data_IF_294434657013
#
_entry.id   IF_294434657013
#
_cell.length_a   1.000
_cell.length_b   1.000
_cell.length_c   1.000
_cell.angle_alpha   90.00
_cell.angle_beta   90.00
_cell.angle_gamma   90.00
#
_symmetry.space_group_name_H-M   'P 1'
#
loop_
_entity.id
_entity.type
_entity.pdbx_description
1 polymer ?
#
# COMPACT_ATOMS: atom_id res chain seq x y z
N UNK A 1 6.74 41.24 18.99
CA UNK A 1 7.85 41.88 19.72
C UNK A 1 8.46 40.30 19.81
N UNK A 2 9.33 39.66 19.03
CA UNK A 2 9.51 38.10 19.42
C UNK A 2 10.72 38.20 20.60
N UNK A 3 10.30 37.56 21.84
CA UNK A 3 11.37 37.03 22.67
C UNK A 3 11.80 35.55 22.43
N UNK A 4 13.57 35.89 21.87
CA UNK A 4 14.23 34.99 21.61
C UNK A 4 14.82 34.58 23.02
N UNK A 5 14.87 33.31 23.54
CA UNK A 5 16.05 33.20 24.92
C UNK A 5 16.15 31.98 24.36
N UNK A 6 17.40 31.89 24.58
CA UNK A 6 18.02 30.47 24.72
C UNK A 6 18.48 29.41 26.09
N UNK A 7 18.08 28.28 26.34
CA UNK A 7 18.43 27.54 27.06
C UNK A 7 19.23 26.54 26.87
N UNK A 8 20.16 26.15 28.04
CA UNK A 8 20.95 25.55 27.80
C UNK A 8 20.46 23.97 28.48
N UNK A 9 21.28 22.89 27.66
CA UNK A 9 20.52 21.48 27.84
C UNK A 9 20.41 20.67 29.50
N UNK A 10 20.98 21.65 30.17
CA UNK A 10 21.26 21.46 31.15
C UNK A 10 20.20 22.11 32.45
N UNK A 11 19.47 22.75 31.96
CA UNK A 11 18.39 23.70 32.54
C UNK A 11 17.38 22.70 33.21
N UNK A 12 17.39 22.70 34.73
CA UNK A 12 16.09 21.63 35.14
C UNK A 12 14.64 22.15 34.09
N UNK A 13 13.71 20.95 34.44
CA UNK A 13 12.20 21.35 33.63
C UNK A 13 11.62 22.07 34.20
N UNK A 14 11.59 22.13 35.42
CA UNK A 14 11.29 23.03 37.03
C UNK A 14 11.69 24.69 36.05
N UNK A 15 12.24 25.13 35.68
CA UNK A 15 12.82 26.41 34.69
C UNK A 15 12.33 26.71 33.91
N UNK A 16 11.95 25.81 33.04
CA UNK A 16 11.41 25.54 31.11
C UNK A 16 10.01 26.07 31.40
N UNK A 17 8.70 25.25 32.48
CA UNK A 17 7.66 25.36 32.84
C UNK A 17 7.10 26.83 33.87
N UNK A 18 8.02 27.05 34.93
CA UNK A 18 8.31 28.25 35.60
C UNK A 18 8.41 29.63 34.18
N UNK A 19 9.32 29.74 33.26
CA UNK A 19 9.55 30.42 32.00
C UNK A 19 8.08 30.58 31.25
N UNK A 20 7.22 29.62 30.81
CA UNK A 20 6.03 28.97 29.57
C UNK A 20 5.23 29.90 30.51
N UNK A 21 5.09 29.24 31.95
CA UNK A 21 4.06 30.30 32.94
C UNK A 21 4.02 31.33 32.75
N UNK A 22 4.80 31.86 33.09
CA UNK A 22 4.96 33.59 33.20
C UNK A 22 4.89 34.26 31.96
N UNK A 23 5.34 33.80 30.72
CA UNK A 23 5.03 33.99 29.35
C UNK A 23 3.61 34.27 29.05
N UNK A 24 2.80 33.24 29.28
CA UNK A 24 1.26 33.60 29.10
C UNK A 24 0.55 34.75 30.14
N UNK A 25 0.63 34.49 31.45
CA UNK A 25 0.97 35.41 32.30
C UNK A 25 0.77 36.67 32.09
N UNK A 26 1.57 37.31 30.90
CA UNK A 26 2.12 38.55 30.63
C UNK A 26 1.12 38.80 29.34
N UNK A 27 -0.03 37.62 29.15
CA UNK A 27 -0.79 37.87 27.72
C UNK A 27 -0.02 37.57 26.71
N UNK A 28 0.71 37.08 26.66
CA UNK A 28 1.36 36.89 25.09
C UNK A 28 0.56 35.41 24.66
N UNK A 29 0.82 35.82 23.30
CA UNK A 29 0.32 34.51 22.59
C UNK A 29 1.03 33.10 22.30
N UNK A 30 0.77 32.30 22.23
CA UNK A 30 1.36 30.85 21.81
C UNK A 30 2.52 30.50 20.39
N UNK A 31 2.14 31.40 19.63
CA UNK A 31 2.56 31.66 18.71
C UNK A 31 3.68 32.27 18.10
N UNK A 32 4.02 33.10 19.38
CA UNK A 32 4.80 33.78 19.41
C UNK A 32 6.56 33.35 20.15
N UNK A 33 6.25 32.58 20.95
CA UNK A 33 7.03 31.91 21.77
C UNK A 33 8.02 30.81 20.75
N UNK A 34 9.54 31.42 20.87
CA UNK A 34 9.71 30.30 20.42
C UNK A 34 11.17 30.16 21.40
N UNK A 35 11.60 28.84 21.82
CA UNK A 35 12.20 28.21 22.88
C UNK A 35 13.21 27.56 21.70
N UNK A 36 14.68 27.89 22.15
CA UNK A 36 15.83 27.29 21.18
C UNK A 36 16.69 26.87 22.34
N UNK A 37 17.00 25.75 22.41
CA UNK A 37 18.11 24.80 22.78
C UNK A 37 19.33 25.32 22.24
N UNK A 38 20.32 25.85 22.70
CA UNK A 38 21.72 26.00 22.60
C UNK A 38 22.80 24.68 23.12
N UNK A 39 22.75 23.85 21.63
CA UNK A 39 23.96 23.13 21.86
C UNK A 39 25.26 22.94 22.16
N UNK A 40 25.83 22.67 23.26
CA UNK A 40 27.27 22.70 23.71
C UNK A 40 28.68 22.45 22.37
N UNK A 41 28.95 23.94 22.26
CA UNK A 41 30.15 23.60 21.46
C UNK A 41 31.64 22.95 22.46
N UNK A 42 32.32 22.65 22.65
CA UNK A 42 32.86 21.31 23.65
C UNK A 42 33.83 22.62 23.89
N UNK A 43 34.37 22.50 24.93
CA UNK A 43 35.80 23.23 25.72
C UNK A 43 37.15 22.66 25.21
N UNK A 44 38.06 23.09 24.43
CA UNK A 44 39.56 22.56 24.39
C UNK A 44 39.98 22.28 26.22
N UNK A 45 41.11 21.50 26.47
CA UNK A 45 42.24 21.91 26.83
C UNK A 45 42.52 22.45 28.36
N UNK A 46 42.98 22.20 28.92
CA UNK A 46 43.42 22.87 30.09
C UNK A 46 44.70 21.34 31.07
N UNK A 47 45.95 21.79 31.36
CA UNK A 47 46.94 21.02 31.27
C UNK A 47 47.40 20.59 32.67
N UNK A 48 48.31 19.51 32.96
CA UNK A 48 49.03 19.21 33.58
C UNK A 48 48.72 19.04 35.31
N UNK A 49 49.51 18.35 36.54
CA UNK A 49 50.77 17.55 36.27
C UNK A 49 50.83 16.14 37.30
N UNK A 50 50.76 15.12 37.01
CA UNK A 50 52.21 14.39 37.95
C UNK A 50 50.88 13.49 38.80
N UNK A 51 51.73 12.53 39.33
CA UNK A 51 53.16 11.49 39.68
C UNK A 51 53.02 10.28 39.31
N UNK A 52 54.36 9.74 39.27
CA UNK A 52 55.25 8.36 39.44
C UNK A 52 54.64 7.23 39.07
N UNK A 53 55.40 6.21 38.15
CA UNK A 53 56.99 5.19 38.35
C UNK A 53 56.19 4.22 39.21
N UNK A 54 55.82 3.06 38.93
CA UNK A 54 56.67 1.46 38.69
C UNK A 54 57.19 0.56 37.15
N UNK A 55 58.05 0.43 37.80
CA UNK A 55 58.68 -0.57 36.61
C UNK A 55 58.50 -2.29 37.26
N UNK A 56 58.10 -2.74 36.09
CA UNK A 56 58.75 -4.27 36.25
C UNK A 56 59.67 -4.73 34.86
N UNK A 57 60.83 -5.04 34.56
CA UNK A 57 61.00 -5.64 33.61
C UNK A 57 61.39 -7.03 33.39
N UNK A 58 61.23 -7.62 32.37
CA UNK A 58 61.26 -9.03 32.09
C UNK A 58 61.62 -9.26 30.16
N UNK A 59 62.51 -10.13 30.22
CA UNK A 59 63.51 -10.09 29.08
C UNK A 59 62.52 -10.77 27.54
N UNK A 60 63.42 -9.91 26.94
CA UNK A 60 63.32 -10.74 24.85
C UNK A 60 63.93 -12.07 25.32
N UNK A 61 63.49 -12.87 24.29
CA UNK A 61 64.55 -12.95 23.37
C UNK A 61 64.20 -12.90 21.78
N UNK A 62 64.47 -12.79 20.83
CA UNK A 62 64.83 -12.94 19.23
C UNK A 62 63.82 -13.75 18.76
N UNK A 63 63.43 -13.29 17.39
CA UNK A 63 63.61 -14.26 16.14
C UNK A 63 63.13 -12.81 15.49
N UNK A 64 63.71 -13.30 14.26
CA UNK A 64 63.58 -12.08 12.55
C UNK A 64 62.13 -12.70 11.85
N UNK A 65 61.22 -11.78 11.67
CA UNK A 65 60.48 -12.25 10.82
C UNK A 65 60.28 -10.89 10.16
N UNK A 66 60.74 -10.90 9.04
CA UNK A 66 60.38 -9.99 7.77
C UNK A 66 59.17 -10.12 7.63
N UNK A 67 58.30 -9.19 8.30
CA UNK A 67 56.83 -8.97 8.13
C UNK A 67 56.96 -7.32 7.24
N UNK A 68 57.28 -7.35 5.95
CA UNK A 68 56.63 -6.02 5.25
C UNK A 68 54.98 -6.42 5.84
N UNK A 69 54.61 -5.73 6.75
CA UNK A 69 52.96 -4.87 6.88
C UNK A 69 53.32 -3.45 6.35
N UNK A 70 53.15 -3.84 5.31
CA UNK A 70 52.62 -2.28 4.82
C UNK A 70 51.27 -2.29 5.75
N UNK A 71 51.80 -1.04 6.44
CA UNK A 71 50.94 0.01 7.27
C UNK A 71 49.65 0.24 6.73
N UNK A 72 48.40 -0.44 6.67
CA UNK A 72 46.76 -0.26 6.31
C UNK A 72 46.58 0.76 7.00
N UNK A 73 46.39 1.93 6.38
CA UNK A 73 45.84 3.74 6.98
C UNK A 73 45.73 4.42 8.03
N UNK A 74 46.52 5.09 7.84
CA UNK A 74 46.03 6.30 9.41
C UNK A 74 45.06 7.29 8.31
N UNK A 75 43.85 6.94 8.18
CA UNK A 75 42.75 7.29 7.70
C UNK A 75 41.48 7.68 8.99
N UNK A 76 40.79 8.33 9.26
CA UNK A 76 39.71 8.65 9.98
C UNK A 76 38.28 9.07 8.99
N UNK A 77 37.60 8.75 9.01
CA UNK A 77 36.19 8.75 8.45
C UNK A 77 35.36 9.39 9.01
N UNK A 78 34.58 10.54 8.97
CA UNK A 78 33.48 11.55 9.44
C UNK A 78 32.06 11.07 8.97
N UNK A 79 31.12 11.24 9.55
CA UNK A 79 29.73 10.78 8.45
C UNK A 79 29.04 11.77 9.32
N UNK A 80 28.11 12.46 8.44
CA UNK A 80 26.90 13.46 9.00
C UNK A 80 25.88 13.31 8.07
N UNK A 81 25.51 11.99 7.95
CA UNK A 81 24.55 11.32 7.27
C UNK A 81 22.94 12.22 7.34
N UNK A 82 23.14 12.48 9.11
CA UNK A 82 21.54 13.02 9.30
C UNK A 82 21.42 14.60 8.51
N UNK A 83 22.87 15.13 9.22
CA UNK A 83 22.68 16.81 8.31
C UNK A 83 22.64 17.34 6.77
N UNK A 84 23.53 15.67 6.24
CA UNK A 84 22.74 16.08 4.90
C UNK A 84 21.01 15.67 4.43
N UNK A 85 20.90 14.31 5.04
CA UNK A 85 19.30 14.17 5.36
C UNK A 85 18.75 15.62 5.16
N UNK A 86 18.82 16.22 6.20
CA UNK A 86 17.71 17.62 6.65
C UNK A 86 17.88 18.45 5.95
N UNK A 87 18.93 18.77 5.41
CA UNK A 87 19.88 19.79 3.95
C UNK A 87 18.93 19.55 2.64
N UNK A 88 18.62 18.44 2.30
CA UNK A 88 18.25 17.73 1.16
C UNK A 88 16.83 17.81 1.39
N UNK A 89 15.51 17.79 2.56
CA UNK A 89 14.47 17.63 2.81
C UNK A 89 13.58 18.54 2.56
N UNK A 90 14.51 19.99 2.11
CA UNK A 90 13.37 20.65 1.32
C UNK A 90 13.83 21.40 -0.04
N UNK A 91 14.63 20.49 -1.20
CA UNK A 91 14.67 20.44 -2.41
C UNK A 91 13.62 20.35 -3.54
N UNK A 92 12.60 19.61 -2.85
CA UNK A 92 11.54 19.74 -3.39
C UNK A 92 10.94 20.91 -3.38
N UNK A 93 11.00 22.00 -2.21
CA UNK A 93 10.71 23.69 -2.52
C UNK A 93 11.25 24.55 -3.17
N UNK A 94 12.86 23.94 -3.70
CA UNK A 94 13.35 24.76 -4.47
C UNK A 94 13.51 24.53 -6.15
N UNK A 95 12.24 24.85 -6.74
CA UNK A 95 12.29 24.49 -8.18
C UNK A 95 13.69 24.57 -8.86
N UNK A 96 14.45 26.11 -8.77
CA UNK A 96 15.36 26.01 -9.42
C UNK A 96 16.70 25.43 -9.04
N UNK A 97 16.66 24.41 -8.23
CA UNK A 97 17.64 23.06 -8.09
C UNK A 97 17.11 21.55 -8.57
N UNK A 98 15.94 22.09 -9.45
CA UNK A 98 15.30 20.69 -10.13
C UNK A 98 15.27 20.90 -11.22
N UNK A 99 16.17 19.60 -11.74
CA UNK A 99 15.55 19.52 -13.34
C UNK A 99 14.92 18.51 -13.80
N UNK A 100 13.99 17.85 -12.73
CA UNK A 100 12.39 17.34 -13.34
C UNK A 100 11.37 17.63 -12.67
N UNK A 101 10.07 18.13 -13.33
CA UNK A 101 9.12 18.13 -12.48
C UNK A 101 7.84 16.97 -12.78
N UNK A 102 7.19 16.68 -11.83
CA UNK A 102 6.26 15.35 -11.93
C UNK A 102 4.87 15.85 -12.03
N UNK A 103 3.85 15.97 -12.68
CA UNK A 103 2.43 16.70 -12.48
C UNK A 103 1.60 15.60 -12.23
N UNK A 104 1.53 14.95 -10.58
CA UNK A 104 1.09 14.22 -9.91
C UNK A 104 -0.77 14.23 -9.74
N UNK A 105 -1.23 12.64 -9.85
CA UNK A 105 -2.90 12.43 -9.72
C UNK A 105 -3.52 13.39 -11.33
N UNK A 106 -5.09 13.46 -10.51
CA UNK A 106 -5.97 13.96 -11.23
C UNK A 106 -5.43 15.32 -11.19
N UNK A 107 -5.28 15.70 -10.16
CA UNK A 107 -4.74 17.55 -9.80
C UNK A 107 -3.99 18.06 -10.52
N UNK A 108 -2.81 16.95 -10.96
CA UNK A 108 -1.55 17.54 -11.84
C UNK A 108 -0.78 18.33 -10.94
N UNK A 109 -0.65 18.00 -9.75
CA UNK A 109 0.18 18.45 -8.82
C UNK A 109 1.47 18.36 -9.33
N UNK A 110 2.24 19.29 -8.78
CA UNK A 110 3.45 19.54 -9.53
C UNK A 110 4.75 19.07 -7.92
N UNK A 111 5.66 18.30 -8.60
CA UNK A 111 6.65 17.81 -7.63
C UNK A 111 7.87 18.05 -7.92
N UNK A 112 8.65 18.61 -7.43
CA UNK A 112 10.18 18.72 -8.18
C UNK A 112 10.59 18.10 -7.60
N UNK A 113 11.87 17.49 -8.36
CA UNK A 113 12.98 17.04 -7.73
C UNK A 113 14.33 16.83 -8.97
N UNK A 114 15.05 16.04 -8.30
CA UNK A 114 16.70 16.12 -8.65
C UNK A 114 16.89 14.72 -9.81
N UNK A 115 16.90 14.58 -11.24
CA UNK A 115 17.12 13.20 -11.76
C UNK A 115 17.97 12.75 -11.53
N UNK A 116 18.91 13.09 -11.21
CA UNK A 116 20.80 12.37 -10.71
C UNK A 116 20.02 11.12 -9.33
N UNK A 117 19.86 12.17 -8.64
CA UNK A 117 19.48 11.62 -6.95
C UNK A 117 18.33 10.74 -7.26
N UNK A 118 17.32 10.88 -8.18
CA UNK A 118 16.24 9.47 -8.49
C UNK A 118 16.65 8.17 -9.00
N UNK A 119 17.21 8.40 -10.31
CA UNK A 119 18.08 7.47 -11.29
C UNK A 119 19.28 6.86 -10.43
N UNK A 120 19.84 7.52 -9.46
CA UNK A 120 21.24 6.72 -8.75
C UNK A 120 20.47 5.75 -7.74
N UNK A 121 19.28 6.09 -7.10
CA UNK A 121 18.24 5.58 -6.17
C UNK A 121 17.16 4.24 -6.37
N UNK A 122 17.08 4.71 -7.89
CA UNK A 122 15.95 3.80 -8.37
C UNK A 122 16.21 3.47 -9.92
N UNK A 123 16.25 2.60 -10.45
CA UNK A 123 16.20 1.30 -11.50
C UNK A 123 15.08 2.21 -12.39
N UNK A 124 13.71 2.12 -11.51
CA UNK A 124 12.95 2.63 -12.54
C UNK A 124 13.18 4.05 -13.00
N UNK A 125 13.35 4.83 -12.41
CA UNK A 125 13.34 6.30 -12.55
C UNK A 125 14.72 6.60 -13.23
N UNK A 126 15.66 5.92 -13.50
CA UNK A 126 16.88 5.76 -14.25
C UNK A 126 16.60 5.50 -15.66
N UNK A 127 15.54 4.24 -16.01
CA UNK A 127 15.60 3.92 -17.35
C UNK A 127 13.95 4.84 -17.83
N UNK A 128 13.41 5.23 -17.35
CA UNK A 128 12.15 6.54 -17.25
C UNK A 128 12.77 7.68 -17.28
N UNK A 129 14.03 8.48 -17.47
CA UNK A 129 14.32 9.62 -17.37
C UNK A 129 15.52 9.90 -18.61
N UNK A 130 16.45 8.49 -18.22
CA UNK A 130 17.58 8.54 -19.44
C UNK A 130 17.61 7.22 -20.23
N UNK A 131 16.49 6.55 -20.05
CA UNK A 131 16.59 5.58 -21.72
C UNK A 131 15.48 6.47 -22.32
N UNK A 132 15.91 6.50 -23.67
CA UNK A 132 14.97 6.99 -24.50
C UNK A 132 13.55 6.07 -25.10
N UNK A 133 12.71 6.12 -24.65
CA UNK A 133 11.51 5.39 -25.57
C UNK A 133 11.68 5.34 -26.62
N UNK A 134 11.81 4.30 -27.23
CA UNK A 134 11.60 4.30 -28.40
C UNK A 134 10.51 4.50 -28.98
N UNK A 135 10.47 5.42 -30.03
CA UNK A 135 8.64 5.81 -30.34
C UNK A 135 7.78 4.76 -30.84
N UNK A 136 7.18 4.33 -29.56
CA UNK A 136 6.31 3.71 -29.69
C UNK A 136 4.90 4.14 -29.36
N UNK A 137 4.34 4.34 -30.75
CA UNK A 137 2.87 4.46 -30.78
C UNK A 137 2.14 4.69 -29.83
N UNK A 138 1.88 6.39 -30.11
CA UNK A 138 0.62 7.24 -29.64
C UNK A 138 -0.46 5.83 -29.94
N UNK A 139 -1.00 5.68 -28.56
CA UNK A 139 -2.15 4.90 -28.70
C UNK A 139 -3.40 5.86 -29.25
N UNK A 140 -3.61 6.03 -30.50
CA UNK A 140 -4.68 6.83 -30.79
C UNK A 140 -6.21 6.35 -30.06
N UNK A 141 -6.83 7.32 -29.51
CA UNK A 141 -8.56 6.94 -29.47
C UNK A 141 -8.90 6.78 -30.93
N UNK A 142 -9.91 6.20 -31.12
CA UNK A 142 -10.83 5.91 -32.40
C UNK A 142 -11.50 6.93 -32.74
N UNK A 143 -11.06 8.05 -33.76
CA UNK A 143 -11.86 9.00 -33.70
C UNK A 143 -12.77 8.64 -35.02
N UNK A 144 -13.90 8.54 -35.66
CA UNK A 144 -14.12 7.92 -36.39
C UNK A 144 -14.70 9.41 -37.61
N UNK A 145 -14.08 9.20 -38.38
CA UNK A 145 -15.07 9.42 -40.12
C UNK A 145 -15.05 10.56 -40.18
N UNK A 146 -15.06 11.12 -40.96
CA UNK A 146 -14.51 12.10 -42.58
C UNK A 146 -15.75 13.32 -42.66
N UNK A 147 -15.53 14.71 -43.13
CA UNK A 147 -15.51 14.92 -44.49
C UNK A 147 -14.58 15.97 -44.79
N UNK A 148 -14.24 16.06 -45.88
CA UNK A 148 -13.23 17.52 -46.66
C UNK A 148 -11.72 17.34 -46.62
N UNK A 149 -11.22 18.00 -47.17
CA UNK A 149 -11.37 17.53 -48.85
C UNK A 149 -9.78 18.80 -49.55
N UNK A 150 -8.79 18.39 -49.96
CA UNK A 150 -8.03 18.62 -50.96
C UNK A 150 -7.50 20.50 -50.48
N UNK A 151 -6.19 20.18 -50.05
CA UNK A 151 -5.61 21.50 -50.94
C UNK A 151 -3.89 20.97 -50.56
N UNK A 152 -3.30 20.80 -51.96
CA UNK A 152 -2.55 19.70 -52.26
C UNK A 152 -1.65 21.33 -52.77
N UNK A 153 -0.18 21.29 -52.25
CA UNK A 153 1.51 21.46 -52.67
C UNK A 153 2.40 21.98 -51.73
N UNK A 154 3.46 21.09 -51.65
CA UNK A 154 4.63 21.56 -51.86
C UNK A 154 5.17 22.60 -50.99
N UNK A 155 6.21 22.03 -49.97
CA UNK A 155 7.51 21.35 -51.09
C UNK A 155 8.73 21.18 -49.89
N UNK A 156 9.11 19.78 -49.67
CA UNK A 156 10.21 19.71 -48.84
C UNK A 156 11.81 20.38 -49.49
N UNK A 157 12.53 21.03 -48.99
CA UNK A 157 14.24 20.38 -49.43
C UNK A 157 14.95 19.72 -48.50
N UNK A 158 15.03 18.30 -49.20
CA UNK A 158 16.08 17.43 -48.37
C UNK A 158 17.36 18.38 -48.63
N UNK A 159 17.88 18.33 -47.48
CA UNK A 159 19.69 18.15 -47.15
C UNK A 159 19.55 18.60 -45.69
N UNK A 160 20.09 18.04 -45.04
CA UNK A 160 21.55 17.62 -44.41
C UNK A 160 21.68 16.35 -43.39
N UNK A 161 21.82 15.69 -43.73
CA UNK A 161 22.86 14.40 -43.19
C UNK A 161 24.56 14.83 -42.85
N UNK A 162 24.58 15.59 -41.99
CA UNK A 162 25.61 15.75 -41.54
C UNK A 162 25.59 15.90 -39.96
N UNK A 163 26.24 15.70 -39.05
CA UNK A 163 26.52 16.08 -37.54
C UNK A 163 25.73 15.37 -37.08
N UNK A 164 25.13 13.79 -36.26
CA UNK A 164 24.79 13.01 -35.01
C UNK A 164 25.92 13.31 -34.42
N UNK A 165 27.10 14.47 -34.63
CA UNK A 165 27.53 14.90 -33.53
C UNK A 165 26.71 14.93 -31.92
N UNK A 166 26.83 14.15 -31.12
CA UNK A 166 26.13 14.46 -29.45
C UNK A 166 26.29 15.80 -29.12
N UNK A 167 25.77 16.58 -29.03
CA UNK A 167 25.68 17.76 -28.72
C UNK A 167 24.88 17.38 -27.15
N UNK A 168 25.70 17.48 -25.99
CA UNK A 168 25.17 17.27 -24.33
C UNK A 168 23.64 18.32 -24.59
N UNK A 169 22.80 17.78 -24.42
CA UNK A 169 21.67 18.43 -24.25
C UNK A 169 21.82 18.67 -23.00
N UNK A 170 22.00 20.41 -22.74
CA UNK A 170 22.15 21.08 -21.47
C UNK A 170 20.78 21.34 -21.43
N UNK A 171 20.65 20.91 -19.95
CA UNK A 171 19.62 21.13 -18.69
C UNK A 171 18.21 21.28 -19.42
N UNK A 172 17.43 20.53 -20.05
CA UNK A 172 16.27 20.67 -20.02
C UNK A 172 15.57 20.03 -18.61
N UNK A 173 14.87 20.89 -18.52
CA UNK A 173 13.65 20.78 -17.17
C UNK A 173 12.75 19.93 -17.87
N UNK A 174 12.71 18.50 -17.58
CA UNK A 174 11.62 17.80 -17.64
C UNK A 174 10.57 17.87 -17.10
N UNK A 175 9.25 17.99 -17.62
CA UNK A 175 8.19 17.50 -16.94
C UNK A 175 7.39 16.09 -17.74
N UNK A 176 6.94 15.51 -16.41
CA UNK A 176 6.05 13.90 -16.92
C UNK A 176 4.76 13.88 -16.21
N UNK A 177 4.09 13.11 -16.50
CA UNK A 177 2.97 12.93 -15.83
C UNK A 177 2.78 11.81 -15.07
N UNK A 178 2.34 11.63 -13.93
CA UNK A 178 2.09 10.28 -13.24
C UNK A 178 0.97 10.40 -12.64
N UNK A 179 0.01 9.20 -13.15
CA UNK A 179 -1.46 9.33 -13.08
C UNK A 179 -1.76 8.42 -11.99
N UNK A 180 -0.88 7.11 -11.61
CA UNK A 180 -1.08 6.32 -11.01
C UNK A 180 -1.20 6.04 -9.20
N UNK A 181 -0.87 7.31 -8.66
CA UNK A 181 -0.79 8.20 -7.46
C UNK A 181 -0.73 9.00 -7.22
N UNK A 182 -1.71 9.34 -5.92
CA UNK A 182 -1.77 9.92 -5.02
C UNK A 182 -0.83 11.47 -4.79
N UNK A 183 -0.65 12.39 -5.25
CA UNK A 183 0.49 13.66 -4.84
C UNK A 183 0.71 13.40 -3.55
N UNK A 184 0.10 12.85 -2.55
CA UNK A 184 0.62 13.00 -0.45
C UNK A 184 1.26 11.83 -0.78
N UNK A 185 1.09 10.35 -1.62
CA UNK A 185 1.96 9.57 -1.74
C UNK A 185 3.49 9.55 -2.69
N UNK A 186 3.07 10.26 -3.72
CA UNK A 186 4.37 10.16 -4.62
C UNK A 186 5.37 11.77 -3.66
N UNK A 187 4.52 12.09 -3.08
CA UNK A 187 5.60 13.28 -2.24
C UNK A 187 6.54 13.12 -1.29
N UNK A 188 5.76 12.27 -0.50
CA UNK A 188 6.30 10.84 0.34
C UNK A 188 7.81 10.17 -0.06
N UNK A 189 7.46 9.96 -1.32
CA UNK A 189 8.16 8.65 -2.26
C UNK A 189 9.50 9.62 -2.32
N UNK A 190 9.20 10.64 -3.04
CA UNK A 190 10.31 11.73 -3.46
C UNK A 190 11.23 12.48 -2.58
N UNK A 191 10.69 12.79 -1.29
CA UNK A 191 10.96 12.62 0.04
C UNK A 191 12.10 12.20 0.31
N UNK A 192 11.64 10.94 0.36
CA UNK A 192 12.48 9.70 0.86
C UNK A 192 13.36 9.28 -0.39
N UNK A 193 13.51 9.47 -1.09
CA UNK A 193 14.86 9.68 -2.44
C UNK A 193 15.03 10.37 -2.17
N UNK A 194 15.10 11.38 -1.77
CA UNK A 194 16.08 12.79 -1.42
C UNK A 194 17.10 12.47 -0.33
N UNK A 195 16.07 12.26 0.76
CA UNK A 195 16.64 12.18 2.48
C UNK A 195 17.20 10.70 2.42
N UNK A 196 16.83 9.89 2.03
CA UNK A 196 16.81 8.56 2.67
C UNK A 196 15.39 8.22 4.22
N UNK A 197 14.53 9.33 4.25
CA UNK A 197 13.53 9.37 5.43
C UNK A 197 12.30 9.75 4.98
N UNK A 198 11.26 9.09 5.81
CA UNK A 198 10.61 9.07 5.74
C UNK A 198 9.10 8.88 6.56
N UNK A 199 8.23 9.93 7.01
CA UNK A 199 7.56 8.86 8.09
C UNK A 199 6.32 8.81 7.73
N UNK A 200 6.07 7.52 7.95
CA UNK A 200 4.67 6.46 7.49
C UNK A 200 3.46 7.12 7.90
N UNK A 201 1.97 6.81 7.43
CA UNK A 201 1.34 7.62 7.87
C UNK A 201 -0.28 6.06 7.57
N UNK A 202 -1.31 5.92 8.32
CA UNK A 202 -1.78 4.89 7.75
C UNK A 202 -2.48 5.23 6.97
N UNK A 203 -2.94 6.20 6.34
CA UNK A 203 -3.70 6.87 5.51
C UNK A 203 -2.96 6.70 3.93
N UNK A 204 -1.73 7.09 4.02
CA UNK A 204 -0.96 7.15 2.86
C UNK A 204 -0.34 5.49 2.78
N UNK A 205 0.04 4.62 3.52
CA UNK A 205 0.49 3.64 4.17
C UNK A 205 0.15 2.87 2.73
N UNK A 206 -0.79 2.42 1.87
CA UNK A 206 -1.00 1.39 0.99
C UNK A 206 -0.40 1.93 -0.16
N UNK A 207 -0.68 3.18 -0.65
CA UNK A 207 -0.21 4.33 -1.81
C UNK A 207 1.47 4.02 -1.56
N UNK A 208 2.12 4.18 -0.54
CA UNK A 208 3.50 4.36 -0.44
C UNK A 208 4.23 2.94 -0.36
N UNK A 209 3.61 2.06 -0.05
CA UNK A 209 3.95 0.51 -0.36
C UNK A 209 4.21 0.14 -1.34
N UNK A 210 3.52 0.32 -2.70
CA UNK A 210 2.83 0.37 -3.64
C UNK A 210 3.78 0.67 -4.92
N UNK A 211 4.33 2.87 -4.15
CA UNK A 211 4.89 3.00 -5.19
C UNK A 211 6.34 2.88 -4.56
N UNK A 212 6.68 1.93 -3.50
CA UNK A 212 7.95 1.82 -3.24
C UNK A 212 8.43 0.52 -4.34
N UNK A 213 7.51 -0.42 -3.96
CA UNK A 213 7.44 -1.44 -4.93
C UNK A 213 7.58 -1.84 -6.39
N UNK A 214 6.48 -0.43 -6.98
CA UNK A 214 6.87 -0.22 -8.58
C UNK A 214 8.21 0.31 -8.76
N UNK A 215 8.36 1.10 -7.93
CA UNK A 215 10.18 2.48 -8.43
C UNK A 215 11.15 1.06 -8.00
N UNK A 216 10.85 0.29 -7.36
CA UNK A 216 12.08 -0.61 -6.82
C UNK A 216 13.09 -0.08 -5.42
N UNK A 217 11.99 0.33 -4.47
CA UNK A 217 12.58 0.77 -3.31
C UNK A 217 12.50 -0.18 -2.08
N UNK A 218 13.23 -1.30 -2.23
CA UNK A 218 12.72 -1.98 -1.80
C UNK A 218 13.15 -2.38 0.46
N UNK A 219 14.22 -1.33 0.27
CA UNK A 219 14.31 -0.56 1.77
C UNK A 219 12.74 0.05 2.47
N UNK A 220 12.21 1.01 1.78
CA UNK A 220 10.81 1.38 1.92
C UNK A 220 9.91 0.45 2.23
N UNK A 221 10.04 -0.20 1.34
CA UNK A 221 8.99 -1.06 0.86
C UNK A 221 9.06 -2.49 2.05
N UNK A 222 10.03 -2.69 2.83
CA UNK A 222 10.32 -3.40 3.73
C UNK A 222 9.76 -2.37 5.13
N UNK A 223 9.99 -1.22 5.22
CA UNK A 223 9.43 -0.91 6.06
C UNK A 223 7.99 -0.14 6.43
N UNK A 224 7.50 -0.29 4.97
CA UNK A 224 5.93 0.09 4.77
C UNK A 224 5.31 -1.36 5.24
N UNK A 225 5.78 -2.70 5.11
CA UNK A 225 5.34 -3.99 5.55
C UNK A 225 6.18 -4.23 7.07
N UNK A 226 6.73 -3.75 7.78
CA UNK A 226 6.49 -3.44 9.45
C UNK A 226 5.81 -2.93 9.74
N UNK A 227 5.30 -1.42 9.19
CA UNK A 227 4.13 -0.62 9.95
C UNK A 227 2.94 -0.71 9.81
N UNK A 228 2.68 -2.14 8.75
CA UNK A 228 1.50 -2.34 8.61
C UNK A 228 0.36 -3.16 9.70
N UNK A 229 1.36 -3.61 10.62
CA UNK A 229 0.17 -4.15 11.94
C UNK A 229 0.06 -3.00 12.74
N UNK A 230 0.44 -1.67 12.74
CA UNK A 230 0.28 -0.84 13.35
C UNK A 230 -1.07 -0.11 12.91
N UNK A 231 -1.28 -0.35 11.71
CA UNK A 231 -2.21 0.85 10.77
C UNK A 231 -3.33 -0.45 10.80
N UNK A 232 -3.56 -1.55 11.15
CA UNK A 232 -4.24 -2.26 11.31
C UNK A 232 -4.92 -1.94 12.84
N UNK A 233 -6.43 -1.31 12.54
CA UNK A 233 -7.28 -1.01 13.72
C UNK A 233 -8.87 -1.04 13.90
N UNK A 234 -9.41 -0.67 14.49
CA UNK A 234 -10.93 -1.05 14.57
C UNK A 234 -11.22 0.69 13.49
N UNK A 235 -10.71 1.77 14.06
CA UNK A 235 -10.83 3.06 13.40
C UNK A 235 -10.15 3.24 11.93
N UNK A 236 -9.64 2.59 11.47
CA UNK A 236 -8.77 2.74 9.76
C UNK A 236 -9.10 1.30 9.37
N UNK A 237 -9.34 0.40 8.81
CA UNK A 237 -10.08 -0.78 8.38
C UNK A 237 -10.75 -0.05 7.24
N UNK A 238 -11.77 0.61 7.77
CA UNK A 238 -12.71 0.95 6.22
C UNK A 238 -11.90 2.15 5.45
N UNK A 239 -10.60 2.57 6.37
CA UNK A 239 -9.93 3.70 5.12
C UNK A 239 -9.00 3.34 4.35
N UNK A 240 -8.77 2.15 4.78
CA UNK A 240 -7.70 1.33 4.06
C UNK A 240 -8.45 0.27 3.06
N UNK A 241 -9.50 -0.26 3.46
CA UNK A 241 -10.29 -1.11 2.61
C UNK A 241 -10.83 -0.07 1.33
N UNK A 242 -11.46 0.86 1.40
CA UNK A 242 -11.78 2.26 0.97
C UNK A 242 -10.55 2.51 -0.07
N UNK A 243 -9.16 2.76 0.26
CA UNK A 243 -8.14 3.01 -0.52
C UNK A 243 -7.43 1.91 -1.20
N UNK A 244 -7.67 0.64 -1.00
CA UNK A 244 -7.70 -0.38 -1.77
C UNK A 244 -8.37 -0.65 -3.12
N UNK A 245 -9.52 -0.38 -3.81
CA UNK A 245 -9.48 0.47 -4.78
C UNK A 245 -9.13 0.81 -5.97
N UNK A 246 -7.77 1.75 -5.18
CA UNK A 246 -7.25 2.34 -6.31
C UNK A 246 -6.47 2.12 -6.80
N UNK A 247 -5.74 0.81 -5.78
CA UNK A 247 -4.40 -0.08 -6.17
C UNK A 247 -4.81 -1.81 -6.12
N UNK A 248 -6.36 -2.49 -6.95
CA UNK A 248 -6.45 -3.77 -6.86
C UNK A 248 -5.15 -4.43 -7.28
N UNK A 249 -5.03 -3.63 -8.56
CA UNK A 249 -3.69 -3.95 -9.72
C UNK A 249 -2.33 -4.48 -8.57
N UNK A 250 -2.06 -4.07 -7.47
CA UNK A 250 -0.77 -4.07 -7.32
C UNK A 250 -0.66 -5.36 -6.58
N UNK A 251 0.22 -6.31 -6.64
CA UNK A 251 0.49 -7.71 -5.46
C UNK A 251 0.45 -7.30 -3.95
N UNK A 252 0.68 -6.42 -3.75
CA UNK A 252 1.57 -5.77 -2.00
C UNK A 252 -0.34 -5.49 -1.72
N UNK A 253 -0.88 -4.93 -2.40
CA UNK A 253 -2.89 -4.78 -1.64
C UNK A 253 -3.31 -5.92 -1.62
N UNK A 254 -3.32 -6.83 -2.67
CA UNK A 254 -3.66 -8.26 -2.17
C UNK A 254 -3.77 -8.05 -0.74
N UNK A 255 -1.98 -8.52 -0.81
CA UNK A 255 -1.75 -9.50 0.44
C UNK A 255 -1.83 -8.63 1.91
N UNK A 256 -2.25 -7.07 1.63
CA UNK A 256 -2.81 -5.95 2.66
C UNK A 256 -4.10 -6.31 3.02
N UNK A 257 -4.90 -6.32 2.02
CA UNK A 257 -6.17 -6.36 1.80
C UNK A 257 -6.28 -7.96 2.72
N UNK A 258 -6.01 -8.88 2.33
CA UNK A 258 -6.36 -9.94 3.09
C UNK A 258 -6.15 -10.25 4.40
N UNK A 259 -4.74 -9.51 4.54
CA UNK A 259 -4.88 -9.54 6.56
C UNK A 259 -5.56 -8.43 7.06
N UNK A 260 -6.15 -7.49 6.11
CA UNK A 260 -7.16 -6.38 6.97
C UNK A 260 -8.61 -7.28 7.09
N UNK A 261 -9.07 -8.01 5.94
CA UNK A 261 -10.32 -8.80 6.28
C UNK A 261 -10.46 -10.04 7.58
N UNK A 262 -9.03 -10.51 7.47
CA UNK A 262 -9.00 -11.48 8.49
C UNK A 262 -8.88 -10.87 9.79
N UNK A 263 -8.12 -9.43 10.29
CA UNK A 263 -8.73 -8.23 11.04
C UNK A 263 -10.07 -8.18 11.54
N UNK A 264 -10.85 -7.69 10.27
CA UNK A 264 -12.49 -7.29 10.17
C UNK A 264 -13.13 -8.77 10.37
N UNK A 265 -12.44 -10.11 10.33
CA UNK A 265 -13.30 -11.08 10.84
C UNK A 265 -13.47 -11.40 12.13
N UNK A 266 -12.64 -10.96 12.99
CA UNK A 266 -12.19 -11.03 14.11
C UNK A 266 -13.14 -9.89 15.27
N UNK A 267 -13.02 -8.94 14.40
CA UNK A 267 -13.59 -7.20 15.19
C UNK A 267 -15.10 -7.51 14.44
N UNK A 268 -15.70 -8.12 13.74
CA UNK A 268 -17.05 -7.95 12.93
C UNK A 268 -17.79 -7.29 13.40
N UNK A 269 -18.41 -7.08 14.90
CA UNK A 269 -19.40 -6.17 15.72
C UNK A 269 -18.83 -4.83 15.62
N UNK A 270 -17.48 -4.42 16.29
CA UNK A 270 -17.14 -3.32 16.15
C UNK A 270 -17.21 -2.60 14.89
N UNK A 271 -16.34 -3.13 14.19
CA UNK A 271 -16.07 -2.87 12.86
C UNK A 271 -17.59 -2.22 11.71
N UNK A 272 -18.60 -2.98 11.67
CA UNK A 272 -19.72 -3.00 11.48
C UNK A 272 -20.74 -2.07 11.98
N UNK A 273 -20.34 -1.55 13.36
CA UNK A 273 -20.96 -0.26 14.10
C UNK A 273 -20.26 1.26 13.52
N UNK A 274 -19.42 1.26 13.23
CA UNK A 274 -18.73 2.73 12.63
C UNK A 274 -19.13 3.16 11.40
N UNK A 275 -19.49 4.56 11.66
CA UNK A 275 -19.96 5.34 11.02
C UNK A 275 -19.12 5.72 9.75
N UNK A 276 -18.02 4.92 9.96
CA UNK A 276 -17.36 5.32 8.59
C UNK A 276 -17.35 3.87 8.06
N UNK A 277 -18.20 2.57 8.20
CA UNK A 277 -18.23 1.31 7.48
C UNK A 277 -19.29 1.61 6.20
N UNK A 278 -20.28 3.36 6.56
CA UNK A 278 -21.12 3.36 5.45
C UNK A 278 -20.42 4.19 4.36
N UNK A 279 -19.30 4.80 4.23
CA UNK A 279 -18.58 4.92 3.40
C UNK A 279 -17.35 4.27 2.81
N UNK A 280 -17.76 2.66 2.78
CA UNK A 280 -17.35 1.97 1.85
C UNK A 280 -17.61 1.47 0.46
N UNK A 281 -17.19 1.35 -0.85
CA UNK A 281 -17.95 0.88 -1.65
C UNK A 281 -19.49 0.03 -1.30
N UNK A 282 -19.89 0.08 -2.71
CA UNK A 282 -20.78 -1.30 -2.46
C UNK A 282 -20.39 -3.05 -2.51
N UNK A 283 -19.23 -2.86 -2.97
CA UNK A 283 -18.77 -4.11 -4.07
C UNK A 283 -17.94 -4.92 -2.45
N UNK A 284 -17.31 -3.71 -1.81
CA UNK A 284 -16.29 -3.72 -0.61
C UNK A 284 -17.59 -4.56 0.31
N UNK A 285 -18.42 -3.59 0.47
CA UNK A 285 -19.75 -4.42 1.84
C UNK A 285 -20.13 -6.02 1.64
N UNK A 286 -20.22 -6.10 0.00
CA UNK A 286 -20.48 -7.11 0.11
C UNK A 286 -19.85 -8.18 0.23
N UNK A 287 -18.36 -7.92 -0.07
CA UNK A 287 -17.28 -9.03 0.22
C UNK A 287 -17.27 -8.82 1.68
N UNK A 288 -17.45 -8.10 2.35
CA UNK A 288 -17.16 -8.60 3.77
C UNK A 288 -18.76 -8.75 4.76
N UNK A 289 -20.06 -8.77 4.17
CA UNK A 289 -20.83 -9.91 4.49
C UNK A 289 -21.12 -11.33 4.14
N UNK A 290 -20.55 -11.32 2.94
CA UNK A 290 -20.56 -12.64 2.62
C UNK A 290 -19.21 -13.57 2.71
N UNK A 291 -18.66 -13.12 3.89
CA UNK A 291 -17.49 -14.03 4.56
C UNK A 291 -18.13 -15.05 6.06
N UNK A 292 -17.38 -16.10 5.44
CA UNK A 292 -18.55 -17.38 6.62
C UNK A 292 -17.59 -16.71 8.06
N UNK A 293 -16.47 -16.31 7.77
CA UNK A 293 -15.47 -16.15 8.68
C UNK A 293 -15.95 -15.19 9.61
N UNK A 294 -16.57 -14.47 9.26
CA UNK A 294 -17.05 -12.53 10.14
C UNK A 294 -17.71 -12.92 11.33
N UNK A 295 -17.30 -12.86 12.29
CA UNK A 295 -17.30 -12.97 13.58
C UNK A 295 -18.34 -11.49 14.19
N UNK A 296 -19.65 -11.82 13.42
CA UNK A 296 -20.59 -10.71 13.74
C UNK A 296 -21.84 -11.25 13.95
N UNK A 297 -22.94 -10.36 15.38
CA UNK A 297 -24.54 -11.12 14.91
C UNK A 297 -24.87 -10.77 13.52
N UNK A 298 -25.66 -11.48 13.07
CA UNK A 298 -26.55 -11.06 12.15
C UNK A 298 -27.45 -9.98 12.26
N UNK A 299 -28.10 -9.68 13.28
CA UNK A 299 -28.50 -7.98 13.76
C UNK A 299 -27.78 -6.98 13.35
N UNK A 300 -26.56 -7.38 13.62
CA UNK A 300 -25.49 -6.24 13.33
C UNK A 300 -25.49 -6.28 11.95
N UNK A 301 -25.32 -7.24 10.78
CA UNK A 301 -24.88 -7.28 9.83
C UNK A 301 -26.53 -6.48 9.31
N UNK A 302 -27.17 -6.63 9.57
CA UNK A 302 -28.39 -5.98 9.17
C UNK A 302 -28.50 -4.73 8.99
N UNK A 303 -28.26 -4.12 10.76
CA UNK A 303 -28.10 -2.95 11.08
C UNK A 303 -26.98 -1.94 9.96
N UNK A 304 -25.94 -2.52 9.69
CA UNK A 304 -24.72 -1.81 8.83
C UNK A 304 -25.62 -1.88 7.41
N UNK A 305 -25.88 -3.09 6.80
CA UNK A 305 -26.66 -2.96 5.82
C UNK A 305 -28.02 -2.07 5.71
N UNK A 306 -28.72 -2.00 6.71
CA UNK A 306 -29.41 -0.47 6.76
C UNK A 306 -29.36 0.55 6.47
N UNK A 307 -27.99 1.10 7.45
CA UNK A 307 -27.28 2.39 7.04
C UNK A 307 -26.69 2.57 6.61
N UNK A 308 -25.93 1.85 5.61
CA UNK A 308 -24.95 1.47 4.30
C UNK A 308 -26.23 1.92 3.26
N UNK A 309 -26.98 1.29 3.42
CA UNK A 309 -28.40 1.24 2.53
C UNK A 309 -29.46 3.21 2.26
N UNK A 310 -29.46 3.57 3.79
CA UNK A 310 -29.91 4.97 3.71
C UNK A 310 -29.14 5.73 3.57
N UNK A 311 -27.51 5.63 3.51
CA UNK A 311 -26.19 6.67 3.16
C UNK A 311 -26.62 6.74 1.53
N UNK A 312 -26.53 5.52 1.14
CA UNK A 312 -26.25 5.43 -0.24
C UNK A 312 -27.41 6.37 -1.15
N UNK A 313 -28.71 5.69 -0.73
CA UNK A 313 -30.10 6.73 -0.87
C UNK A 313 -30.50 8.08 -1.02
N UNK A 314 -29.50 8.68 0.35
CA UNK A 314 -29.45 10.14 0.57
C UNK A 314 -28.35 10.70 -0.42
N UNK A 315 -26.99 10.28 -1.18
CA UNK A 315 -26.34 10.55 -2.10
C UNK A 315 -27.21 10.22 -3.60
N UNK A 316 -28.20 9.23 -3.74
CA UNK A 316 -28.67 8.53 -4.71
C UNK A 316 -29.99 9.12 -4.94
N UNK A 317 -31.24 9.85 -4.96
CA UNK A 317 -31.83 10.39 -4.89
C UNK A 317 -33.26 9.67 -5.45
N UNK A 318 -32.58 8.67 -6.39
CA UNK A 318 -33.58 7.76 -7.31
C UNK A 318 -34.07 6.58 -7.12
N UNK A 319 -33.40 6.16 -6.02
CA UNK A 319 -33.34 4.49 -5.63
C UNK A 319 -34.11 4.28 -4.42
N UNK A 320 -35.47 3.01 -4.76
CA UNK A 320 -35.53 2.84 -3.47
C UNK A 320 -34.99 2.20 -2.51
N UNK A 321 -35.07 2.59 -1.13
CA UNK A 321 -34.52 1.72 -0.14
C UNK A 321 -34.43 0.07 -0.26
N UNK A 322 -35.36 -0.31 -0.41
CA UNK A 322 -35.60 -1.74 -0.81
C UNK A 322 -34.79 -2.34 -1.88
N UNK A 323 -34.71 -1.93 -3.04
CA UNK A 323 -33.77 -2.34 -4.25
C UNK A 323 -32.19 -2.34 -3.55
N UNK A 324 -32.04 -1.62 -3.16
CA UNK A 324 -30.41 -1.14 -2.64
C UNK A 324 -30.01 -2.18 -1.16
N UNK A 325 -31.13 -2.61 -0.48
CA UNK A 325 -30.88 -3.15 0.61
C UNK A 325 -30.91 -4.51 0.04
N UNK A 326 -31.94 -4.84 -0.80
CA UNK A 326 -32.14 -6.27 -1.37
C UNK A 326 -30.62 -7.13 -2.12
N UNK A 327 -29.55 -6.11 -2.22
CA UNK A 327 -28.26 -6.55 -2.54
C UNK A 327 -27.36 -6.81 -1.85
N UNK A 328 -28.00 -6.70 0.02
CA UNK A 328 -27.60 -7.55 0.95
C UNK A 328 -28.49 -8.63 1.83
N UNK A 329 -29.50 -8.94 1.58
CA UNK A 329 -30.53 -9.59 2.29
C UNK A 329 -29.90 -11.06 2.22
N UNK A 330 -29.32 -11.10 1.27
CA UNK A 330 -28.84 -12.92 0.57
C UNK A 330 -27.67 -13.26 1.76
N UNK A 331 -26.83 -12.20 2.29
CA UNK A 331 -25.84 -12.41 2.94
C UNK A 331 -25.86 -12.56 4.64
N UNK A 332 -27.15 -12.00 4.92
CA UNK A 332 -27.92 -12.27 6.44
C UNK A 332 -28.84 -13.57 6.68
N UNK A 333 -28.46 -14.31 7.90
CA UNK A 333 -29.02 -15.53 8.35
C UNK A 333 -30.18 -14.78 9.14
N UNK A 334 -31.57 -14.31 8.69
CA UNK A 334 -32.26 -13.87 10.07
C UNK A 334 -33.04 -14.99 10.66
N UNK A 335 -33.26 -16.37 10.42
CA UNK A 335 -33.29 -17.34 11.42
C UNK A 335 -32.21 -17.39 12.55
N UNK A 336 -30.99 -16.73 12.75
CA UNK A 336 -30.55 -16.51 13.85
C UNK A 336 -30.83 -15.25 14.75
N UNK A 337 -31.42 -14.47 13.89
CA UNK A 337 -31.85 -13.36 14.92
C UNK A 337 -33.06 -13.51 15.80
N UNK A 338 -32.88 -13.33 16.76
CA UNK A 338 -33.96 -13.28 17.84
C UNK A 338 -35.32 -12.69 17.47
N UNK A 339 -36.33 -13.58 17.81
CA UNK A 339 -37.37 -13.82 17.00
C UNK A 339 -38.63 -12.15 17.78
N UNK A 340 -38.30 -11.48 18.73
CA UNK A 340 -38.64 -10.71 19.35
C UNK A 340 -38.57 -9.42 18.48
N UNK A 341 -36.99 -8.90 17.90
CA UNK A 341 -36.23 -8.41 17.42
C UNK A 341 -36.53 -8.34 15.90
N UNK A 342 -36.90 -9.76 15.11
CA UNK A 342 -36.92 -9.93 14.12
C UNK A 342 -38.86 -9.17 13.88
N UNK A 343 -39.84 -9.38 14.66
CA UNK A 343 -41.19 -8.70 14.80
C UNK A 343 -40.93 -7.20 14.90
N UNK A 344 -39.96 -6.86 15.88
CA UNK A 344 -40.32 -5.90 16.81
C UNK A 344 -39.72 -4.47 15.67
N UNK A 345 -38.08 -5.09 15.23
CA UNK A 345 -37.19 -3.89 14.66
C UNK A 345 -37.66 -4.13 13.19
N UNK A 346 -37.23 -5.56 12.41
CA UNK A 346 -36.90 -5.67 10.89
C UNK A 346 -38.23 -5.70 10.38
N UNK A 347 -39.41 -6.14 10.78
CA UNK A 347 -40.61 -6.86 9.87
C UNK A 347 -41.48 -5.00 9.86
N UNK A 348 -41.44 -4.39 10.75
CA UNK A 348 -42.17 -3.14 10.70
C UNK A 348 -41.84 -2.39 9.40
N UNK A 349 -40.20 -2.36 9.20
CA UNK A 349 -39.56 -1.73 8.16
C UNK A 349 -39.96 -1.80 6.63
N UNK A 350 -40.61 -2.95 6.71
CA UNK A 350 -41.25 -3.95 5.30
C UNK A 350 -39.95 -3.62 4.26
N UNK A 351 -38.82 -3.72 4.56
CA UNK A 351 -37.75 -3.74 3.61
C UNK A 351 -37.06 -5.55 3.54
N UNK A 352 -37.55 -6.26 4.39
CA UNK A 352 -37.17 -7.57 4.19
C UNK A 352 -38.11 -8.33 3.58
N UNK A 353 -38.61 -9.44 2.67
CA UNK A 353 -39.67 -9.92 2.27
C UNK A 353 -40.14 -10.63 3.28
N UNK A 354 -41.65 -10.62 3.46
CA UNK A 354 -42.25 -11.59 4.53
C UNK A 354 -42.37 -13.22 4.50
N UNK A 355 -41.84 -13.30 3.05
CA UNK A 355 -41.29 -15.19 2.72
C UNK A 355 -40.06 -15.45 3.92
N UNK A 356 -39.08 -14.11 3.80
CA UNK A 356 -38.01 -14.49 4.58
C UNK A 356 -37.87 -14.76 6.10
N UNK A 357 -38.88 -13.80 6.42
CA UNK A 357 -38.98 -13.52 8.05
C UNK A 357 -40.31 -15.42 8.44
N UNK A 358 -41.06 -15.29 7.52
CA UNK A 358 -41.85 -16.58 8.01
C UNK A 358 -41.18 -17.93 7.98
N UNK A 359 -40.57 -17.46 7.36
CA UNK A 359 -39.35 -19.40 7.16
C UNK A 359 -38.86 -18.79 8.34
N UNK A 360 -38.10 -17.71 8.37
CA UNK A 360 -36.91 -17.88 9.32
C UNK A 360 -37.98 -18.24 11.01
N UNK A 361 -38.49 -17.55 11.57
CA UNK A 361 -39.47 -17.90 12.36
C UNK A 361 -39.91 -19.47 12.38
N UNK A 362 -40.62 -19.69 11.32
CA UNK A 362 -40.59 -21.63 11.02
C UNK A 362 -39.47 -21.93 11.12
N UNK A 363 -38.34 -22.08 10.88
CA UNK A 363 -36.95 -22.85 11.02
C UNK A 363 -36.49 -22.54 12.83
N UNK A 364 -37.16 -20.98 13.84
CA UNK A 364 -36.68 -21.09 14.85
C UNK A 364 -37.69 -21.97 15.30
N UNK A 365 -39.00 -21.90 15.10
CA UNK A 365 -40.24 -23.14 16.11
C UNK A 365 -39.81 -24.39 15.88
N UNK A 366 -39.35 -24.80 14.62
CA UNK A 366 -38.75 -27.10 14.26
C UNK A 366 -38.20 -26.15 12.96
N UNK A 367 -36.27 -26.51 13.44
CA UNK A 367 -35.83 -26.65 12.49
C UNK A 367 -35.68 -27.86 11.35
N UNK A 368 -36.87 -28.44 11.25
CA UNK A 368 -37.42 -29.34 10.56
C UNK A 368 -37.73 -29.33 9.43
N UNK A 369 -38.96 -27.97 9.96
CA UNK A 369 -39.72 -27.43 8.76
C UNK A 369 -39.12 -26.67 7.83
N UNK A 370 -38.16 -26.08 7.61
CA UNK A 370 -37.62 -25.47 6.35
C UNK A 370 -35.85 -26.11 6.26
N UNK A 371 -35.43 -26.20 5.00
CA UNK A 371 -34.67 -26.44 4.19
C UNK A 371 -33.61 -25.29 4.34
N UNK A 372 -32.83 -25.25 5.42
CA UNK A 372 -31.77 -23.69 5.41
C UNK A 372 -31.15 -23.61 4.18
N UNK A 373 -31.43 -23.81 2.96
CA UNK A 373 -30.68 -23.89 1.58
C UNK A 373 -31.70 -22.57 1.25
N UNK A 374 -32.64 -22.85 1.39
CA UNK A 374 -34.16 -21.60 1.16
C UNK A 374 -33.96 -20.28 1.16
N UNK A 375 -33.07 -20.27 2.43
CA UNK A 375 -32.02 -19.03 2.71
C UNK A 375 -31.64 -18.30 2.21
N UNK A 376 -30.01 -18.96 1.35
CA UNK A 376 -29.11 -18.32 0.36
C UNK A 376 -29.78 -18.97 -0.53
N UNK A 377 -30.34 -18.32 -1.69
CA UNK A 377 -29.72 -18.39 -3.14
C UNK A 377 -28.41 -17.79 -4.02
N UNK A 378 -27.24 -19.03 -3.91
CA UNK A 378 -26.07 -18.65 -3.98
C UNK A 378 -25.18 -18.55 -3.10
N UNK A 379 -24.62 -19.61 -2.42
CA UNK A 379 -23.32 -20.03 -1.84
C UNK A 379 -22.78 -20.79 -2.76
N UNK A 380 -21.98 -19.48 -3.73
CA UNK A 380 -21.43 -20.17 -4.77
C UNK A 380 -20.39 -21.39 -4.38
N UNK A 381 -20.84 -22.97 -4.43
CA UNK A 381 -19.96 -24.12 -4.81
C UNK A 381 -18.17 -23.66 -4.36
N UNK A 382 -17.86 -23.38 -3.45
CA UNK A 382 -16.42 -23.63 -3.55
C UNK A 382 -16.00 -24.70 -3.18
N UNK A 383 -16.03 -26.17 -3.82
CA UNK A 383 -15.73 -26.95 -3.89
C UNK A 383 -13.92 -26.92 -2.96
N UNK A 384 -13.66 -26.93 -2.04
CA UNK A 384 -12.40 -27.28 -1.21
C UNK A 384 -11.35 -28.15 -2.28
N UNK A 385 -10.72 -27.97 -2.74
CA UNK A 385 -9.59 -29.00 -3.43
C UNK A 385 -9.09 -28.60 -1.88
N UNK A 386 -8.91 -29.89 -1.32
CA UNK A 386 -8.18 -30.00 0.08
C UNK A 386 -7.10 -31.20 -0.78
N UNK A 387 -6.07 -30.50 -1.09
CA UNK A 387 -4.74 -30.73 -1.56
C UNK A 387 -4.17 -31.49 -0.33
N UNK A 388 -4.35 -32.67 -0.34
CA UNK A 388 -3.95 -33.31 0.55
C UNK A 388 -2.32 -33.76 0.53
N UNK A 389 -1.43 -32.89 0.97
CA UNK A 389 0.04 -33.31 0.88
C UNK A 389 0.52 -34.85 1.59
N UNK A 390 0.25 -35.39 0.80
CA UNK A 390 1.25 -37.00 1.18
C UNK A 390 2.47 -37.07 0.74
N UNK A 391 3.17 -36.98 1.95
CA UNK A 391 4.51 -37.67 1.87
C UNK A 391 5.05 -38.51 1.30
N UNK A 392 5.78 -38.47 0.44
CA UNK A 392 6.33 -40.33 0.82
C UNK A 392 8.17 -39.81 -0.51
N UNK A 393 9.17 -39.82 0.56
CA UNK A 393 10.43 -39.96 -0.26
C UNK A 393 10.61 -41.44 -1.29
N UNK A 394 11.54 -40.43 -2.11
CA UNK A 394 12.14 -41.59 -2.80
C UNK A 394 13.33 -42.90 -2.21
N UNK A 395 13.62 -43.71 -2.87
CA UNK A 395 14.33 -43.73 -4.38
C UNK A 395 14.64 -45.08 -4.95
N UNK A 396 15.33 -45.29 -6.24
CA UNK A 396 15.49 -45.98 -7.06
C UNK A 396 15.06 -47.07 -7.85
N UNK A 397 15.66 -47.05 -9.37
CA UNK A 397 14.93 -47.95 -10.08
C UNK A 397 14.89 -47.52 -11.75
N UNK A 398 16.35 -48.06 -12.07
CA UNK A 398 16.07 -47.24 -13.56
C UNK A 398 15.75 -47.69 -15.01
N UNK A 399 15.39 -47.79 -15.95
CA UNK A 399 15.57 -48.96 -17.47
C UNK A 399 14.53 -49.25 -17.65
N UNK A 400 13.92 -49.50 -18.97
CA UNK A 400 14.44 -48.95 -20.05
C UNK A 400 13.42 -49.26 -21.31
N UNK A 401 13.13 -48.59 -22.27
CA UNK A 401 13.47 -49.28 -23.69
C UNK A 401 11.66 -49.53 -24.32
N UNK A 402 10.63 -49.08 -24.74
CA UNK A 402 10.60 -49.11 -26.43
C UNK A 402 10.20 -50.87 -27.20
N UNK A 403 9.37 -51.38 -27.51
CA UNK A 403 9.18 -51.70 -29.23
C UNK A 403 8.75 -53.25 -28.69
N UNK A 404 7.96 -53.76 -29.20
CA UNK A 404 7.42 -54.09 -30.86
C UNK A 404 6.49 -55.64 -30.70
N UNK A 405 5.48 -55.26 -31.39
CA UNK A 405 4.84 -56.36 -32.76
C UNK A 405 4.64 -57.73 -32.49
N UNK A 406 3.52 -57.87 -32.85
CA UNK A 406 2.65 -59.40 -33.09
C UNK A 406 1.51 -59.71 -32.18
N UNK A 407 0.26 -60.09 -33.30
CA UNK A 407 -0.22 -60.75 -33.92
C UNK A 407 -0.55 -62.39 -33.37
N UNK A 408 -1.35 -62.83 -33.44
CA UNK A 408 -2.53 -63.11 -34.12
C UNK A 408 -3.75 -64.09 -33.77
N UNK A 409 -4.58 -64.51 -33.90
CA UNK A 409 -5.60 -65.46 -33.13
C UNK A 409 -6.75 -64.89 -33.60
N UNK A 410 -7.78 -65.57 -34.99
CA UNK A 410 -9.24 -65.20 -35.57
C UNK A 410 -9.29 -66.32 -35.35
N UNK A 411 -10.77 -65.85 -35.42
CA UNK A 411 -12.01 -66.73 -35.76
C UNK A 411 -13.48 -66.44 -35.58
N UNK A 412 -14.65 -65.35 -36.37
CA UNK A 412 -15.16 -66.27 -36.76
C UNK A 412 -16.33 -66.82 -36.41
N UNK A 413 -17.59 -66.59 -36.41
CA UNK A 413 -18.57 -66.43 -38.13
C UNK A 413 -20.29 -66.57 -36.97
N UNK A 414 -20.66 -65.86 -37.25
CA UNK A 414 -22.51 -65.46 -38.04
C UNK A 414 -23.03 -64.22 -37.54
N UNK A 415 -23.87 -63.57 -39.00
CA UNK A 415 -24.23 -64.13 -39.25
C UNK A 415 -25.45 -63.58 -39.04
N UNK A 416 -26.91 -62.50 -39.50
CA UNK A 416 -27.05 -61.96 -40.83
C UNK A 416 -28.25 -61.05 -40.29
N UNK A 417 -28.49 -59.59 -41.60
CA UNK A 417 -29.42 -59.49 -41.66
C UNK A 417 -30.75 -59.84 -41.31
N UNK A 418 -31.92 -58.92 -41.39
CA UNK A 418 -32.34 -57.41 -42.33
C UNK A 418 -33.95 -57.39 -43.24
N UNK A 419 -33.76 -56.15 -43.39
CA UNK A 419 -35.41 -55.98 -43.52
C UNK A 419 -36.83 -56.03 -42.66
N UNK A 420 -37.44 -54.77 -42.30
CA UNK A 420 -38.14 -53.89 -43.24
C UNK A 420 -38.00 -52.38 -42.67
#
# INVERSE_FOLDING_TARGET
MYAVKYLTHSSPAHSVRQLTYDWFHRGHSRSDLKVFFRGKSSPASEGAPGPTQQRSMGPMPEASGSGMIVDESDYSTFENKTGLAEDMKFLASMPELCDVTFLVGDTREPVCAVKAVLAARSRVFHKMLYQTPSPQRKREMPRENKIRLFLKRSSEPLLNLQNAAQQPQVNQHHTLIIEEFEPDVFRQLIEYIHTGCVTLQPRTLLGVMNAADYYGLDELRRACAGFVQCCITVDTVCALLASAERYIQYKCTKSLVQKVLEFVDEHGNEVLNLGSFTLLPQHVVRLILAREELRADEFTKFQAALMWSKKYCDNNQNTPLKDVIGNFIEYIQFHKIPATVLMQEVNPLGLVPPEIIMNALAYQADPTSVDPRKFSPHRVRRQGRSMSVQSSLDPYGSNTTLSSSGSDGGSDQKQHSGSN
#
